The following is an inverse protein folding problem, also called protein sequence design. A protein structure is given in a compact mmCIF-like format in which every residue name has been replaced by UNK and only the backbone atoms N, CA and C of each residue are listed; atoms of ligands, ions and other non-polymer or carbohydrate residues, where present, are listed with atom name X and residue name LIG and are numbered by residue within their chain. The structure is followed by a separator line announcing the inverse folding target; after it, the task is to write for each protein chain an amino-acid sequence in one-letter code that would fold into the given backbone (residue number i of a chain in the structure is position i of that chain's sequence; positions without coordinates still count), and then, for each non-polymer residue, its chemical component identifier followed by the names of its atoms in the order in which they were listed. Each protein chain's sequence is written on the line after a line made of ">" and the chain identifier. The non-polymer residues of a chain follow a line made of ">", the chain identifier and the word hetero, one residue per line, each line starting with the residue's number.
data_IF_925783017524
#
_entry.id   IF_925783017524
#
_cell.length_a   1.000
_cell.length_b   1.000
_cell.length_c   1.000
_cell.angle_alpha   90.00
_cell.angle_beta   90.00
_cell.angle_gamma   90.00
#
_symmetry.space_group_name_H-M   'P 1'
#
loop_
_entity.id
_entity.type
_entity.pdbx_description
1 polymer ?
#
# COMPACT_ATOMS: atom_id res chain seq x y z
N UNK A 1 4.13 27.69 -7.91
CA UNK A 1 2.77 27.44 -8.01
C UNK A 1 2.48 26.15 -9.22
N UNK A 2 3.18 25.45 -9.54
CA UNK A 2 2.95 24.37 -10.44
C UNK A 2 3.39 22.89 -9.69
N UNK A 3 3.93 22.32 -9.07
CA UNK A 3 4.23 21.56 -8.06
C UNK A 3 2.56 20.77 -7.31
N UNK A 4 2.22 21.46 -7.04
CA UNK A 4 0.63 21.15 -6.23
C UNK A 4 -0.46 20.57 -7.02
N UNK A 5 -0.48 21.47 -8.84
CA UNK A 5 -1.19 20.82 -9.68
C UNK A 5 -0.93 19.53 -10.58
N UNK A 6 0.67 19.50 -10.13
CA UNK A 6 0.96 17.97 -10.50
C UNK A 6 0.77 16.60 -9.36
N UNK A 7 0.65 17.04 -7.92
CA UNK A 7 0.63 16.33 -7.21
C UNK A 7 -1.19 16.25 -6.76
N UNK A 8 -2.09 17.31 -7.22
CA UNK A 8 -3.37 16.99 -7.97
C UNK A 8 -3.54 15.33 -8.96
N UNK A 9 -2.82 15.94 -9.92
CA UNK A 9 -3.41 15.29 -11.45
C UNK A 9 -3.10 13.73 -10.83
N UNK A 10 -2.32 13.40 -9.89
CA UNK A 10 -2.10 12.20 -9.40
C UNK A 10 -2.98 11.20 -8.79
N UNK A 11 -3.88 11.78 -7.75
CA UNK A 11 -4.88 11.49 -7.44
C UNK A 11 -5.95 11.41 -8.67
N UNK A 12 -6.37 12.14 -10.20
CA UNK A 12 -7.06 11.95 -10.59
C UNK A 12 -7.42 10.60 -11.52
N UNK A 13 -5.51 10.03 -11.64
CA UNK A 13 -5.74 9.20 -12.13
C UNK A 13 -6.29 7.86 -11.28
N UNK A 14 -7.44 7.20 -12.03
CA UNK A 14 -7.45 6.31 -11.44
C UNK A 14 -7.24 5.13 -12.48
N UNK A 15 -5.83 4.60 -11.54
CA UNK A 15 -5.87 3.24 -12.09
C UNK A 15 -6.85 2.58 -12.31
N UNK A 16 -7.40 2.04 -13.46
CA UNK A 16 -7.91 0.96 -13.80
C UNK A 16 -6.95 -0.31 -13.57
N UNK A 17 -6.66 -0.65 -12.37
CA UNK A 17 -6.31 -1.81 -11.82
C UNK A 17 -7.31 -3.29 -12.00
N UNK A 18 -7.29 -3.40 -13.29
CA UNK A 18 -8.22 -4.61 -13.42
C UNK A 18 -7.03 -5.81 -12.80
N UNK A 19 -6.87 -5.69 -11.50
CA UNK A 19 -6.22 -6.71 -10.99
C UNK A 19 -7.98 -7.06 -9.97
N UNK A 20 -8.31 -8.69 -10.33
CA UNK A 20 -9.59 -8.69 -9.71
C UNK A 20 -9.11 -8.20 -8.12
N UNK A 21 -9.98 -7.58 -7.69
CA UNK A 21 -9.50 -6.54 -6.15
C UNK A 21 -9.98 -7.33 -4.87
N UNK A 22 -11.06 -8.45 -5.55
CA UNK A 22 -10.89 -9.55 -5.02
C UNK A 22 -10.44 -10.53 -4.52
N UNK A 23 -9.30 -10.78 -5.75
CA UNK A 23 -8.10 -12.15 -5.53
C UNK A 23 -7.04 -11.39 -4.31
N UNK A 24 -6.93 -9.67 -4.22
CA UNK A 24 -5.82 -9.00 -3.66
C UNK A 24 -6.51 -9.35 -1.60
N UNK A 25 -7.80 -9.44 -1.94
CA UNK A 25 -8.42 -10.08 -0.56
C UNK A 25 -8.45 -11.20 -0.08
N UNK A 26 -7.95 -12.36 -1.00
CA UNK A 26 -7.36 -13.50 -0.42
C UNK A 26 -6.11 -13.79 -0.32
N UNK A 27 -5.10 -13.15 -1.09
CA UNK A 27 -4.04 -13.18 -1.12
C UNK A 27 -2.97 -12.38 -0.16
N UNK A 28 -3.56 -11.34 -0.30
CA UNK A 28 -2.97 -9.90 1.04
C UNK A 28 -3.18 -10.51 2.56
N UNK A 29 -2.08 -11.08 2.67
CA UNK A 29 -1.69 -11.17 4.71
C UNK A 29 -1.62 -9.35 4.92
N UNK A 30 -1.81 -9.45 6.18
CA UNK A 30 -1.96 -8.03 6.78
C UNK A 30 -0.51 -8.41 7.55
N UNK A 31 0.80 -7.50 7.29
CA UNK A 31 1.48 -8.01 8.22
C UNK A 31 1.19 -7.64 9.65
N UNK A 32 2.16 -8.12 10.84
CA UNK A 32 2.00 -7.72 12.20
C UNK A 32 2.88 -6.96 12.80
N UNK A 33 4.20 -6.74 11.95
CA UNK A 33 5.10 -6.11 12.56
C UNK A 33 5.47 -5.49 11.52
N UNK A 34 6.37 -4.67 11.26
CA UNK A 34 6.84 -3.40 10.63
C UNK A 34 7.77 -4.05 9.80
N UNK A 35 8.87 -4.53 10.18
CA UNK A 35 9.89 -5.44 9.49
C UNK A 35 9.40 -6.33 8.14
N UNK A 36 8.04 -7.20 8.71
CA UNK A 36 7.41 -7.79 7.45
C UNK A 36 6.65 -6.97 6.66
N UNK A 37 5.99 -5.80 6.81
CA UNK A 37 5.58 -5.04 6.39
C UNK A 37 6.57 -4.17 5.50
N UNK A 38 7.66 -3.74 5.64
CA UNK A 38 8.66 -2.87 5.11
C UNK A 38 9.71 -3.83 4.13
N UNK A 39 9.42 -5.20 4.52
CA UNK A 39 10.17 -6.51 3.45
C UNK A 39 8.73 -6.43 2.52
N UNK A 40 7.74 -6.49 2.65
CA UNK A 40 6.34 -6.50 1.59
C UNK A 40 6.49 -5.20 0.78
N UNK A 41 6.47 -3.98 1.47
CA UNK A 41 6.76 -2.53 0.78
C UNK A 41 8.03 -2.57 -0.52
N UNK A 42 8.81 -3.35 0.29
CA UNK A 42 10.42 -2.88 -1.07
C UNK A 42 10.26 -4.20 -1.80
N UNK A 43 9.48 -5.16 -1.66
CA UNK A 43 9.27 -5.86 -2.83
C UNK A 43 8.08 -5.38 -3.83
N UNK A 44 7.09 -4.94 -3.78
CA UNK A 44 6.23 -3.83 -4.13
C UNK A 44 7.28 -2.57 -4.82
N UNK A 45 8.12 -2.39 -4.58
CA UNK A 45 9.21 -0.98 -4.77
C UNK A 45 10.04 -1.45 -6.06
N UNK A 46 10.23 -2.86 -6.06
CA UNK A 46 10.88 -3.69 -6.89
C UNK A 46 9.91 -3.49 -8.67
N UNK A 47 8.81 -3.26 -8.45
CA UNK A 47 7.72 -3.08 -9.84
C UNK A 47 8.02 -1.94 -10.42
N UNK A 48 8.90 -0.83 -9.90
CA UNK A 48 8.59 0.74 -9.87
C UNK A 48 9.22 1.20 -11.03
N UNK A 49 10.59 0.12 -11.40
CA UNK A 49 11.64 -0.13 -12.84
C UNK A 49 12.48 1.19 -12.03
N UNK A 50 12.54 2.32 -12.94
CA UNK A 50 13.59 3.32 -12.22
C UNK A 50 13.75 4.18 -10.71
N UNK A 51 12.04 4.08 -10.74
CA UNK A 51 12.13 4.62 -9.05
C UNK A 51 11.88 3.53 -7.79
N UNK A 52 12.66 2.31 -8.23
CA UNK A 52 13.19 1.42 -7.10
C UNK A 52 14.02 1.40 -6.00
N UNK A 53 14.86 2.76 -6.18
CA UNK A 53 15.88 3.13 -5.72
C UNK A 53 15.30 4.22 -4.20
N UNK A 54 14.64 4.90 -4.61
CA UNK A 54 14.20 6.13 -4.13
C UNK A 54 12.63 5.00 -3.60
N UNK A 55 12.07 4.68 -3.64
CA UNK A 55 11.20 3.84 -2.86
C UNK A 55 11.65 2.50 -1.69
N UNK A 56 13.06 1.88 -1.99
CA UNK A 56 13.39 1.14 -1.08
C UNK A 56 14.11 2.04 0.08
N UNK A 57 14.77 3.22 -0.75
CA UNK A 57 15.39 4.51 0.09
C UNK A 57 14.16 5.06 1.55
N UNK A 58 12.43 5.28 0.91
CA UNK A 58 11.89 5.80 1.97
C UNK A 58 11.15 4.66 2.57
N UNK A 59 11.07 3.67 1.95
CA UNK A 59 10.94 2.49 3.26
C UNK A 59 11.75 2.29 4.18
N UNK A 60 13.42 2.06 4.01
CA UNK A 60 14.34 2.06 4.87
C UNK A 60 14.34 3.26 6.02
N UNK A 61 13.73 4.42 5.74
CA UNK A 61 13.94 5.70 6.72
C UNK A 61 12.16 5.21 7.71
N UNK A 62 11.36 4.73 6.81
CA UNK A 62 10.32 4.76 8.44
C UNK A 62 10.61 3.96 9.01
N UNK A 63 11.26 4.50 9.89
CA UNK A 63 11.18 3.11 11.21
C UNK A 63 9.74 3.81 11.57
N UNK A 64 9.02 2.74 11.32
CA UNK A 64 7.35 2.56 12.21
C UNK A 64 7.43 1.61 13.23
N UNK A 65 8.38 0.98 13.92
CA UNK A 65 8.54 -0.19 14.72
C UNK A 65 7.32 -0.11 16.20
N UNK A 66 7.75 1.40 16.21
CA UNK A 66 6.73 1.43 17.36
C UNK A 66 5.26 2.14 17.36
N UNK A 67 5.18 2.14 16.02
CA UNK A 67 4.00 3.22 15.74
C UNK A 67 3.24 2.19 15.18
N UNK A 68 3.73 1.33 14.34
CA UNK A 68 3.21 -0.14 13.54
C UNK A 68 1.63 -1.00 14.59
N UNK A 69 2.00 -1.10 15.38
CA UNK A 69 0.93 -1.73 16.58
C UNK A 69 -0.23 -0.99 16.52
N UNK A 70 -0.04 0.62 16.32
CA UNK A 70 -1.29 1.67 16.61
C UNK A 70 -1.73 1.41 15.16
N UNK A 71 -1.37 1.07 14.26
CA UNK A 71 -1.76 1.25 12.66
C UNK A 71 -2.00 0.10 12.15
N UNK A 72 -1.58 -1.41 12.83
CA UNK A 72 -2.19 -2.36 12.50
C UNK A 72 -3.68 -3.21 12.61
N UNK A 73 -4.22 -2.52 13.56
CA UNK A 73 -6.14 -1.84 13.67
C UNK A 73 -6.59 -1.67 12.44
N UNK A 74 -5.79 -0.23 12.45
CA UNK A 74 -7.05 0.40 11.02
C UNK A 74 -6.40 0.28 9.27
N UNK A 75 -4.85 -0.62 9.37
CA UNK A 75 -4.65 -1.49 8.21
C UNK A 75 -5.59 -2.21 7.65
N UNK A 76 -5.99 -3.23 8.90
CA UNK A 76 -6.67 -4.33 8.78
C UNK A 76 -8.36 -4.05 8.55
N UNK A 77 -8.78 -3.13 8.98
CA UNK A 77 -10.30 -2.12 9.27
C UNK A 77 -10.29 -2.00 7.47
N UNK A 78 -8.94 -1.22 7.20
CA UNK A 78 -8.95 -0.54 5.86
C UNK A 78 -8.91 -1.78 4.57
N UNK A 79 -7.89 -2.76 5.02
CA UNK A 79 -8.34 -4.06 3.75
C UNK A 79 -9.81 -4.55 3.94
N UNK A 80 -10.44 -4.71 5.05
CA UNK A 80 -11.89 -4.96 5.16
C UNK A 80 -12.86 -4.95 4.60
N UNK A 81 -13.02 -3.49 4.62
CA UNK A 81 -13.62 -2.07 3.78
C UNK A 81 -13.42 -2.24 2.72
N UNK A 82 -12.29 -2.14 1.78
CA UNK A 82 -11.68 -2.27 0.64
C UNK A 82 -12.61 -3.74 -0.20
N UNK A 83 -12.13 -4.60 0.51
CA UNK A 83 -12.60 -5.97 0.25
C UNK A 83 -14.12 -6.09 0.14
N UNK A 84 -15.01 -5.72 1.22
CA UNK A 84 -16.12 -5.47 1.00
C UNK A 84 -16.86 -4.82 0.29
N UNK A 85 -16.18 -4.11 -0.51
CA UNK A 85 -16.52 -2.87 -1.67
C UNK A 85 -16.21 -3.77 -2.80
N UNK A 86 -15.13 -4.76 -3.03
CA UNK A 86 -14.67 -5.19 -4.31
C UNK A 86 -15.14 -6.53 -4.22
N UNK A 87 -14.89 -7.59 -3.40
CA UNK A 87 -16.02 -8.56 -3.13
C UNK A 87 -17.58 -8.51 -2.92
N UNK A 88 -18.03 -8.64 -3.64
CA UNK A 88 -19.73 -8.92 -3.61
C UNK A 88 -19.70 -10.05 -2.24
N UNK A 89 -19.66 -9.83 -1.04
CA UNK A 89 -19.86 -11.32 0.18
C UNK A 89 -18.88 -12.09 -0.14
N UNK A 90 -18.57 -12.47 1.31
CA UNK A 90 -18.27 -13.53 1.67
C UNK A 90 -19.14 -14.75 2.16
#
# INVERSE_FOLDING_TARGET
>A
MKFLLAILLIFFFKPSLSFDACRLCTFITVPTTWEDAALLAKAACSRLGVAKGECHQIVDNADLTSSYPNMYPHIVNLKDIVCGKYCKKY
#
